data_IF_691880650198
#
_entry.id   IF_691880650198
#
_cell.length_a   1.000
_cell.length_b   1.000
_cell.length_c   1.000
_cell.angle_alpha   90.00
_cell.angle_beta   90.00
_cell.angle_gamma   90.00
#
_symmetry.space_group_name_H-M   'P 1'
#
loop_
_entity.id
_entity.type
_entity.pdbx_description
1 polymer ?
#
# COMPACT_ATOMS: atom_id res chain seq x y z
N UNK A 1 -27.28 -5.70 3.86
CA UNK A 1 -26.99 -4.34 4.27
C UNK A 1 -25.42 -4.03 3.82
N UNK A 2 -25.80 -3.00 2.58
CA UNK A 2 -24.61 -2.34 2.47
C UNK A 2 -24.01 -1.11 3.58
N UNK A 3 -22.87 -1.21 3.77
CA UNK A 3 -22.12 -0.20 4.30
C UNK A 3 -22.21 0.95 4.37
N UNK A 4 -22.48 2.15 4.41
CA UNK A 4 -22.37 3.52 3.97
C UNK A 4 -21.07 3.26 3.06
N UNK A 5 -20.89 3.89 2.02
CA UNK A 5 -19.83 4.53 1.11
C UNK A 5 -19.31 5.38 2.16
N UNK A 6 -17.94 5.54 3.13
CA UNK A 6 -17.00 6.59 3.25
C UNK A 6 -17.06 7.35 2.24
N UNK A 7 -17.63 8.30 2.34
CA UNK A 7 -17.09 9.85 1.19
C UNK A 7 -15.99 10.09 2.16
N UNK A 8 -14.87 10.23 0.95
CA UNK A 8 -13.72 10.57 1.47
C UNK A 8 -13.74 11.77 1.57
N UNK A 9 -13.10 12.25 3.19
CA UNK A 9 -13.36 13.80 2.92
C UNK A 9 -12.02 14.13 2.48
N UNK A 10 -11.47 14.80 1.61
CA UNK A 10 -10.80 15.54 0.96
C UNK A 10 -9.54 16.51 2.33
N UNK A 11 -8.56 15.00 2.83
CA UNK A 11 -8.00 15.44 3.84
C UNK A 11 -8.09 14.59 4.81
N UNK A 12 -8.56 13.42 5.11
CA UNK A 12 -8.65 12.42 5.76
C UNK A 12 -7.75 10.83 5.55
N UNK A 13 -6.94 10.82 6.24
CA UNK A 13 -6.52 9.27 5.73
C UNK A 13 -7.02 8.27 5.43
N UNK A 14 -6.38 7.51 4.70
CA UNK A 14 -7.74 6.04 4.32
C UNK A 14 -8.00 5.62 5.63
N UNK A 15 -9.33 5.15 5.77
CA UNK A 15 -9.93 4.26 7.06
C UNK A 15 -8.93 2.85 7.06
N UNK A 16 -8.54 2.35 8.47
CA UNK A 16 -8.36 0.85 9.13
C UNK A 16 -9.42 0.52 8.80
N UNK A 17 -9.55 -1.11 7.36
CA UNK A 17 -10.72 -1.69 7.41
C UNK A 17 -9.97 -3.36 8.13
N UNK A 18 -10.78 -4.61 8.31
CA UNK A 18 -10.82 -5.35 8.79
C UNK A 18 -12.13 -6.12 8.64
N UNK A 19 -12.00 -8.07 8.43
CA UNK A 19 -12.86 -8.68 8.14
C UNK A 19 -13.08 -9.88 9.59
N UNK A 20 -11.46 -9.49 10.26
CA UNK A 20 -11.08 -10.56 10.97
C UNK A 20 -10.33 -11.55 10.85
N UNK A 21 -9.48 -11.23 9.46
CA UNK A 21 -8.58 -12.52 9.15
C UNK A 21 -7.62 -11.58 8.26
N UNK A 22 -8.01 -10.67 7.44
CA UNK A 22 -7.33 -9.52 6.71
C UNK A 22 -7.31 -8.31 7.67
N UNK A 23 -6.31 -7.34 7.56
CA UNK A 23 -6.37 -6.35 8.21
C UNK A 23 -5.66 -5.54 6.78
N UNK A 24 -6.67 -4.33 6.84
CA UNK A 24 -6.42 -3.06 5.40
C UNK A 24 -5.97 -1.64 6.17
N UNK A 25 -4.37 -1.30 6.18
CA UNK A 25 -4.46 -0.01 6.60
C UNK A 25 -3.83 0.55 5.96
N UNK A 26 -3.09 2.11 6.13
CA UNK A 26 -2.45 2.39 5.53
C UNK A 26 -0.98 1.82 5.53
N UNK A 27 -0.21 1.54 4.10
CA UNK A 27 1.27 1.23 4.59
C UNK A 27 2.38 2.05 5.19
N UNK A 28 3.48 1.64 6.12
CA UNK A 28 3.98 2.15 6.80
C UNK A 28 5.81 2.16 6.13
N UNK A 29 6.74 3.12 6.64
CA UNK A 29 7.75 2.85 6.59
C UNK A 29 8.66 1.47 6.80
N UNK A 30 7.70 0.57 7.93
CA UNK A 30 8.05 -0.48 8.46
C UNK A 30 7.63 -1.49 7.09
N UNK A 31 6.60 -1.51 6.30
CA UNK A 31 5.91 -2.67 5.32
C UNK A 31 7.03 -2.73 4.47
N UNK A 32 8.23 -1.86 4.29
CA UNK A 32 9.04 -1.66 2.62
C UNK A 32 9.80 -2.89 2.64
N UNK A 33 10.06 -3.64 3.38
CA UNK A 33 10.68 -5.28 2.91
C UNK A 33 9.78 -6.18 2.80
N UNK A 34 8.84 -5.95 2.83
CA UNK A 34 7.36 -7.03 2.97
C UNK A 34 6.78 -6.53 1.47
N UNK A 35 7.06 -5.62 0.60
CA UNK A 35 6.81 -4.58 -0.11
C UNK A 35 7.77 -5.73 -1.60
N UNK A 36 8.57 -5.20 -0.85
CA UNK A 36 9.82 -5.45 -1.77
C UNK A 36 9.49 -7.22 -2.15
N UNK A 37 9.57 -7.79 -1.19
CA UNK A 37 9.77 -9.41 -1.28
C UNK A 37 8.55 -9.27 -2.53
N UNK A 38 7.28 -9.53 -2.09
CA UNK A 38 6.18 -9.19 -2.98
C UNK A 38 6.21 -8.07 -4.31
N UNK A 39 6.87 -7.59 -4.65
CA UNK A 39 7.47 -6.70 -5.92
C UNK A 39 8.13 -7.76 -6.80
N UNK A 40 9.15 -9.04 -6.04
CA UNK A 40 9.66 -9.69 -6.65
C UNK A 40 8.44 -10.72 -7.63
N UNK A 41 7.66 -11.17 -7.32
CA UNK A 41 6.90 -11.87 -8.15
C UNK A 41 6.63 -11.62 -9.14
N UNK A 42 6.54 -12.61 -10.28
CA UNK A 42 6.29 -12.41 -11.98
C UNK A 42 4.78 -12.17 -11.95
N UNK A 43 3.82 -12.11 -10.89
CA UNK A 43 2.27 -12.71 -11.78
C UNK A 43 2.11 -10.77 -11.24
N UNK A 44 2.89 -10.10 -10.48
CA UNK A 44 2.75 -8.87 -10.10
C UNK A 44 3.55 -8.28 -11.01
N UNK A 45 4.44 -8.42 -11.76
CA UNK A 45 5.53 -7.72 -12.45
C UNK A 45 4.35 -7.51 -14.31
N UNK A 46 3.55 -8.77 -14.07
CA UNK A 46 2.92 -9.12 -15.45
C UNK A 46 1.67 -7.89 -15.25
N UNK A 47 1.15 -7.59 -14.15
CA UNK A 47 0.01 -6.80 -14.33
C UNK A 47 0.19 -5.58 -13.96
N UNK A 48 1.41 -5.07 -13.52
CA UNK A 48 1.77 -3.70 -13.17
C UNK A 48 2.27 -2.78 -13.79
N UNK A 49 2.68 -1.72 -12.97
CA UNK A 49 4.23 -0.91 -14.09
C UNK A 49 5.17 -0.52 -13.34
N UNK A 50 5.40 -1.11 -12.07
CA UNK A 50 6.61 -1.66 -11.19
C UNK A 50 7.73 -1.44 -11.95
N UNK A 51 8.92 -0.50 -11.30
CA UNK A 51 10.48 -1.09 -11.85
C UNK A 51 10.40 -2.38 -12.14
N UNK A 52 11.47 -2.95 -12.62
CA UNK A 52 12.14 -4.55 -12.37
C UNK A 52 13.67 -4.57 -12.88
N UNK A 53 14.19 -5.10 -12.02
CA UNK A 53 14.24 -5.38 -10.89
C UNK A 53 13.48 -5.03 -9.37
N UNK A 54 12.45 -4.78 -9.00
CA UNK A 54 12.05 -3.85 -7.78
C UNK A 54 12.50 -3.84 -6.48
N UNK A 55 13.68 -2.55 -6.19
CA UNK A 55 14.70 -2.76 -4.97
C UNK A 55 14.32 -1.95 -3.41
N UNK A 56 14.72 -2.48 -2.71
CA UNK A 56 14.06 -1.76 -1.43
C UNK A 56 13.82 -0.57 -1.24
N UNK A 57 14.88 0.43 -1.96
CA UNK A 57 15.16 1.75 -2.70
C UNK A 57 13.55 2.52 -2.83
N UNK A 58 13.08 1.70 -3.77
CA UNK A 58 12.01 2.08 -4.40
C UNK A 58 11.01 1.48 -3.59
N UNK A 59 10.48 0.68 -2.68
CA UNK A 59 9.80 0.59 -1.78
C UNK A 59 9.78 1.82 -0.74
N UNK A 60 10.96 2.20 -0.44
CA UNK A 60 10.97 3.66 0.34
C UNK A 60 10.51 4.88 -0.13
N UNK A 61 11.17 5.15 -1.37
CA UNK A 61 10.92 5.79 -2.56
C UNK A 61 9.53 6.34 -2.36
N UNK A 62 8.37 5.35 -2.46
CA UNK A 62 7.26 4.92 -2.84
C UNK A 62 6.66 5.36 -1.30
N UNK A 63 6.76 4.79 -0.36
CA UNK A 63 6.08 4.70 1.03
C UNK A 63 6.33 6.38 1.50
N UNK A 64 7.53 7.33 1.51
CA UNK A 64 7.82 8.11 1.98
C UNK A 64 6.78 9.58 1.29
N UNK A 65 6.52 9.26 0.01
CA UNK A 65 5.52 9.78 -0.87
C UNK A 65 4.38 9.83 -0.26
N UNK A 66 4.01 8.53 0.08
CA UNK A 66 2.35 8.50 0.85
C UNK A 66 2.01 8.69 2.42
N UNK A 67 3.53 8.51 3.07
CA UNK A 67 3.24 8.88 4.21
C UNK A 67 2.27 10.62 5.13
N UNK A 68 1.13 9.91 6.10
CA UNK A 68 0.20 11.20 6.28
C UNK A 68 1.11 12.58 6.54
N UNK A 69 0.55 13.21 5.80
CA UNK A 69 1.50 14.77 6.23
C UNK A 69 2.58 15.21 5.38
N UNK A 70 2.93 14.40 4.59
CA UNK A 70 4.04 14.71 3.45
C UNK A 70 3.34 15.67 2.37
#
# INVERSE_FOLDING_TARGET
MRAPSPSADPGSSPPVLSDGSVLLRMPSAGDAADITEACQDPEIIRFTTIPTPYHLSDARAWLAQHEPGS
#
